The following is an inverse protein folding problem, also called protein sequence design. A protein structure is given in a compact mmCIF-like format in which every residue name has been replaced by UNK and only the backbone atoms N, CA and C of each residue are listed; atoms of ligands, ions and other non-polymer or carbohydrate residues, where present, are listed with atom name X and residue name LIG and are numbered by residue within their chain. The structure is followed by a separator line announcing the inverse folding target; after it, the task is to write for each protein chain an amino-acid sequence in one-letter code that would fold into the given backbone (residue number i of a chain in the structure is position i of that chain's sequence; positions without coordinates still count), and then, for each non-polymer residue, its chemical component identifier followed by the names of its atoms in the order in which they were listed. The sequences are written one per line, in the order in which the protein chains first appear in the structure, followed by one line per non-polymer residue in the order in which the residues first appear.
data_IF_400614537734
#
_entry.id   IF_400614537734
#
_cell.length_a   1.000
_cell.length_b   1.000
_cell.length_c   1.000
_cell.angle_alpha   90.00
_cell.angle_beta   90.00
_cell.angle_gamma   90.00
#
_symmetry.space_group_name_H-M   'P 1'
#
loop_
_entity.id
_entity.type
_entity.pdbx_description
1 polymer ?
#
# COMPACT_ATOMS: atom_id res chain seq x y z
N UNK A 1 21.60 26.51 -10.81
CA UNK A 1 21.05 25.32 -11.75
C UNK A 1 20.02 24.68 -11.16
N UNK A 2 19.46 23.74 -12.47
CA UNK A 2 18.14 23.08 -12.39
C UNK A 2 18.71 21.35 -12.34
N UNK A 3 17.58 20.36 -11.88
CA UNK A 3 18.13 19.21 -11.54
C UNK A 3 16.89 18.60 -12.37
N UNK A 4 17.22 17.11 -12.98
CA UNK A 4 15.62 16.53 -13.12
C UNK A 4 16.19 15.67 -12.85
N UNK A 5 15.49 14.59 -12.03
CA UNK A 5 15.63 13.35 -11.64
C UNK A 5 14.54 12.52 -12.29
N UNK A 6 14.92 11.58 -13.10
CA UNK A 6 14.23 10.53 -13.88
C UNK A 6 13.72 8.99 -12.94
N UNK A 7 13.51 8.32 -12.74
CA UNK A 7 13.00 6.94 -12.11
C UNK A 7 12.55 6.26 -13.03
N UNK A 8 12.70 5.20 -13.68
CA UNK A 8 12.15 4.52 -14.19
C UNK A 8 11.37 2.86 -13.04
N UNK A 9 10.31 2.83 -12.71
CA UNK A 9 9.65 2.23 -11.73
C UNK A 9 9.86 0.65 -12.68
N UNK A 10 10.52 -0.02 -11.85
CA UNK A 10 10.53 -1.77 -12.43
C UNK A 10 11.44 -2.12 -13.22
N UNK A 11 12.30 -0.43 -13.73
CA UNK A 11 13.07 -1.08 -14.38
C UNK A 11 14.37 -2.11 -14.63
N UNK A 12 15.03 -2.49 -13.28
CA UNK A 12 16.10 -3.91 -12.93
C UNK A 12 15.03 -4.43 -13.25
N UNK A 13 15.93 -5.74 -13.84
CA UNK A 13 15.06 -7.05 -14.27
C UNK A 13 16.50 -8.30 -14.44
N UNK A 14 15.85 -9.47 -14.19
CA UNK A 14 16.68 -10.42 -14.81
C UNK A 14 16.74 -10.52 -16.22
N UNK A 15 18.17 -11.29 -15.95
CA UNK A 15 18.55 -11.94 -17.89
C UNK A 15 17.40 -12.46 -18.12
N UNK A 16 16.89 -13.28 -19.34
CA UNK A 16 15.90 -13.88 -20.00
C UNK A 16 16.85 -14.54 -20.84
N UNK A 17 16.74 -15.62 -20.63
CA UNK A 17 17.74 -17.00 -21.27
C UNK A 17 16.87 -17.05 -22.37
N UNK A 18 15.49 -17.32 -22.78
CA UNK A 18 15.12 -16.96 -24.11
C UNK A 18 15.39 -16.25 -25.44
N UNK A 19 15.85 -15.15 -24.70
CA UNK A 19 16.77 -13.62 -25.55
C UNK A 19 18.37 -13.82 -24.96
N UNK A 20 18.72 -14.94 -25.16
CA UNK A 20 20.01 -14.30 -24.81
C UNK A 20 20.80 -14.51 -23.81
N UNK A 21 20.16 -14.06 -22.48
CA UNK A 21 20.65 -13.99 -21.30
C UNK A 21 20.79 -12.35 -21.27
N UNK A 22 20.54 -11.65 -21.72
CA UNK A 22 20.06 -9.94 -21.97
C UNK A 22 18.82 -9.89 -21.04
N UNK A 23 18.44 -8.82 -20.28
CA UNK A 23 17.90 -7.99 -19.25
C UNK A 23 16.45 -7.03 -20.71
N UNK A 24 15.81 -6.79 -20.03
CA UNK A 24 14.67 -6.00 -21.57
C UNK A 24 15.37 -4.86 -21.44
N UNK A 25 15.89 -4.01 -20.35
CA UNK A 25 16.33 -2.74 -21.18
C UNK A 25 17.58 -2.60 -21.63
N UNK A 26 18.58 -4.35 -21.57
CA UNK A 26 19.24 -4.65 -23.01
C UNK A 26 18.95 -4.43 -24.28
N UNK A 27 17.94 -5.37 -24.54
CA UNK A 27 17.34 -5.33 -25.42
C UNK A 27 16.23 -4.80 -25.99
N UNK A 28 15.80 -3.41 -25.54
CA UNK A 28 15.26 -2.03 -25.81
C UNK A 28 16.22 -1.22 -26.14
N UNK A 29 15.31 -0.90 -27.93
CA UNK A 29 16.12 0.34 -28.48
C UNK A 29 16.27 2.01 -27.71
N UNK A 30 16.99 2.06 -27.22
CA UNK A 30 16.60 3.04 -25.90
C UNK A 30 17.94 4.59 -26.35
N UNK A 31 18.03 4.74 -27.49
CA UNK A 31 19.36 5.11 -28.10
C UNK A 31 19.33 6.89 -26.91
N UNK A 32 18.36 7.59 -26.34
CA UNK A 32 18.65 8.93 -25.53
C UNK A 32 18.93 8.15 -24.53
N UNK A 33 19.02 7.26 -23.85
CA UNK A 33 19.19 6.18 -22.57
C UNK A 33 20.73 5.83 -22.87
N UNK A 34 20.78 5.67 -23.70
CA UNK A 34 22.16 5.10 -24.16
C UNK A 34 23.20 6.45 -24.45
N UNK A 35 22.89 7.87 -25.03
CA UNK A 35 23.44 8.92 -25.41
C UNK A 35 23.87 9.36 -23.62
N UNK A 36 22.49 9.43 -22.60
CA UNK A 36 22.80 9.71 -21.36
C UNK A 36 24.10 9.18 -20.76
N UNK A 37 23.78 7.72 -21.27
CA UNK A 37 24.88 6.83 -20.54
C UNK A 37 26.60 6.87 -20.76
N UNK A 38 26.78 7.06 -22.19
CA UNK A 38 28.09 7.48 -22.65
C UNK A 38 28.85 8.74 -22.93
N UNK A 39 28.22 10.13 -22.67
CA UNK A 39 28.17 11.23 -22.64
C UNK A 39 28.46 11.29 -20.76
N UNK A 40 27.59 10.66 -20.31
CA UNK A 40 27.27 11.07 -18.66
C UNK A 40 28.32 10.31 -17.93
N UNK A 41 28.17 10.12 -16.63
CA UNK A 41 28.49 9.26 -15.46
C UNK A 41 27.71 8.01 -15.32
N UNK A 42 28.05 6.90 -15.05
CA UNK A 42 27.24 5.32 -15.21
C UNK A 42 27.72 5.11 -13.80
N UNK A 43 26.44 4.51 -12.74
CA UNK A 43 27.15 3.28 -11.77
C UNK A 43 25.74 2.52 -11.09
N UNK A 44 26.31 2.05 -10.36
CA UNK A 44 24.89 0.86 -9.72
C UNK A 44 24.40 2.13 -8.09
N UNK A 45 23.05 1.87 -7.96
CA UNK A 45 22.36 2.81 -6.98
C UNK A 45 22.07 1.83 -6.14
N UNK A 46 22.28 1.39 -4.93
CA UNK A 46 21.00 0.65 -4.04
C UNK A 46 20.67 1.50 -3.00
N UNK A 47 19.07 1.31 -3.87
CA UNK A 47 17.72 2.72 -3.08
C UNK A 47 17.03 2.21 -1.90
N UNK A 48 17.45 1.25 -1.29
CA UNK A 48 16.73 0.47 -0.60
C UNK A 48 17.92 -0.27 0.47
N UNK A 49 18.22 0.06 1.61
CA UNK A 49 18.92 -0.94 2.67
C UNK A 49 18.87 -2.13 2.68
N UNK A 50 19.43 -3.07 2.85
CA UNK A 50 19.50 -4.31 2.77
C UNK A 50 18.14 -4.87 4.20
N UNK A 51 18.49 -3.88 5.71
CA UNK A 51 17.97 -4.05 6.84
C UNK A 51 16.41 -3.96 6.44
N UNK A 52 15.86 -3.25 5.31
CA UNK A 52 14.42 -2.97 5.20
C UNK A 52 13.82 -3.80 3.79
N UNK A 53 12.58 -3.96 4.06
CA UNK A 53 11.85 -4.23 2.86
C UNK A 53 12.32 -3.75 1.85
N UNK A 54 12.01 -4.14 0.65
CA UNK A 54 12.41 -3.17 -0.62
C UNK A 54 10.95 -3.05 -0.81
N UNK A 55 10.47 -1.42 -0.93
CA UNK A 55 9.17 -1.33 -1.41
C UNK A 55 9.38 0.78 -2.13
N UNK A 56 8.46 0.97 -2.67
CA UNK A 56 8.68 1.93 -3.53
C UNK A 56 8.20 3.47 -2.75
N UNK A 57 8.16 3.10 -1.37
CA UNK A 57 8.29 4.37 -0.34
C UNK A 57 9.29 4.00 0.29
N UNK A 58 10.07 3.43 0.24
CA UNK A 58 11.33 3.21 1.10
C UNK A 58 12.39 4.11 -0.11
N UNK A 59 12.17 2.82 -1.57
CA UNK A 59 13.13 3.88 -2.52
C UNK A 59 13.12 5.27 -2.34
N UNK A 60 11.70 5.47 -3.25
CA UNK A 60 12.09 6.97 -3.76
C UNK A 60 12.33 7.99 -1.75
N UNK A 61 11.93 7.76 -0.87
CA UNK A 61 12.37 8.49 0.51
C UNK A 61 14.43 8.70 0.50
N UNK A 62 14.76 7.43 -0.08
CA UNK A 62 16.06 7.19 0.16
C UNK A 62 16.46 8.42 -1.37
N UNK A 63 15.84 7.85 -2.36
CA UNK A 63 16.21 9.07 -3.63
C UNK A 63 15.97 10.21 -3.46
N UNK A 64 15.19 10.69 -2.69
CA UNK A 64 14.87 12.34 -2.75
C UNK A 64 15.58 12.52 -1.46
N UNK A 65 16.79 11.60 -0.97
CA UNK A 65 17.81 11.98 -0.02
C UNK A 65 17.66 12.07 1.40
N UNK A 66 15.80 11.44 1.75
CA UNK A 66 15.99 11.16 3.11
C UNK A 66 16.29 9.77 3.75
N UNK A 67 16.72 9.65 4.74
CA UNK A 67 17.19 8.33 5.30
C UNK A 67 16.32 7.19 5.98
N UNK A 68 15.60 6.24 5.38
CA UNK A 68 14.18 5.51 5.65
C UNK A 68 14.64 5.14 7.16
N UNK A 69 15.69 5.08 7.74
CA UNK A 69 15.96 4.77 8.65
C UNK A 69 15.64 5.46 9.96
N UNK A 70 15.57 6.84 9.74
CA UNK A 70 14.90 7.83 10.61
C UNK A 70 13.26 8.02 10.67
N UNK A 71 12.75 8.12 8.92
CA UNK A 71 12.01 8.31 8.86
C UNK A 71 10.78 7.51 8.46
N UNK A 72 11.26 6.55 7.80
CA UNK A 72 9.85 5.86 7.39
C UNK A 72 8.80 5.25 8.85
N UNK A 73 7.83 5.50 8.60
CA UNK A 73 6.87 5.29 9.47
C UNK A 73 5.52 4.04 8.82
N UNK A 74 5.96 3.62 8.06
CA UNK A 74 5.09 2.79 7.61
C UNK A 74 4.54 3.43 6.30
N UNK A 75 3.35 2.36 4.92
CA UNK A 75 3.13 3.04 4.30
C UNK A 75 1.69 4.12 4.01
N UNK A 76 0.74 3.28 5.33
CA UNK A 76 -0.33 4.25 5.78
C UNK A 76 -0.12 5.32 5.88
N UNK A 77 1.00 5.97 6.85
CA UNK A 77 0.96 7.22 7.34
C UNK A 77 1.65 8.17 5.80
N UNK A 78 2.23 7.47 5.64
CA UNK A 78 2.70 8.56 3.96
C UNK A 78 1.72 8.22 3.19
N UNK A 79 0.98 7.37 2.64
CA UNK A 79 -0.39 7.98 1.98
C UNK A 79 -1.38 8.53 2.47
N UNK A 80 -1.87 8.38 3.87
CA UNK A 80 -2.66 9.94 4.72
C UNK A 80 -1.94 11.10 4.77
N UNK A 81 -0.73 11.16 4.79
CA UNK A 81 -0.22 12.82 4.35
C UNK A 81 -0.45 13.18 2.54
N UNK A 82 -0.24 12.18 1.55
CA UNK A 82 -0.63 12.84 0.69
C UNK A 82 -1.82 13.26 0.29
N UNK A 83 -2.86 12.53 0.96
CA UNK A 83 -4.00 12.36 0.66
C UNK A 83 -4.66 13.71 1.90
N UNK A 84 -4.15 14.08 2.98
CA UNK A 84 -4.24 15.57 3.50
C UNK A 84 -5.25 15.22 4.58
N UNK A 85 -5.59 13.77 4.94
CA UNK A 85 -5.88 13.48 5.94
C UNK A 85 -5.49 14.20 7.41
N UNK A 86 -6.54 14.54 8.29
CA UNK A 86 -5.56 14.93 9.34
C UNK A 86 -5.05 13.97 10.19
N UNK A 87 -3.67 14.45 10.77
CA UNK A 87 -2.86 13.29 11.29
C UNK A 87 -2.43 13.67 12.80
N UNK A 88 -2.91 13.62 13.96
CA UNK A 88 -2.92 14.26 14.73
C UNK A 88 -1.52 13.42 15.47
N UNK A 89 -1.27 13.97 16.39
CA UNK A 89 -0.13 13.74 17.24
C UNK A 89 -0.18 12.53 17.68
N UNK A 90 0.59 11.00 18.12
CA UNK A 90 -0.13 10.18 19.08
C UNK A 90 -1.03 8.93 18.24
N UNK A 91 -1.41 9.24 17.11
CA UNK A 91 -2.28 8.16 16.16
C UNK A 91 -1.55 7.76 15.07
N UNK A 92 -1.98 6.88 14.94
CA UNK A 92 -1.54 5.57 13.41
C UNK A 92 -2.91 5.73 12.40
N UNK A 93 -1.94 5.70 11.32
CA UNK A 93 -2.13 5.76 9.95
C UNK A 93 -2.22 4.38 9.47
N UNK A 94 -3.07 3.34 9.15
CA UNK A 94 -3.09 2.00 8.05
C UNK A 94 -3.54 2.45 6.81
N UNK A 95 -2.84 1.92 6.40
CA UNK A 95 -3.08 1.48 4.68
C UNK A 95 -4.36 0.33 5.00
N UNK A 96 -5.18 0.23 4.27
CA UNK A 96 -6.22 -0.55 4.09
C UNK A 96 -6.56 -1.09 2.98
N UNK A 97 -6.76 -1.93 2.58
CA UNK A 97 -7.18 -2.70 1.64
C UNK A 97 -9.02 -2.96 1.59
N UNK A 98 -9.70 -3.34 0.72
CA UNK A 98 -10.78 -3.51 0.28
C UNK A 98 -10.61 -5.06 -0.29
N UNK A 99 -10.84 -6.20 0.24
CA UNK A 99 -10.42 -7.27 -0.14
C UNK A 99 -11.73 -8.61 -0.05
N UNK A 100 -11.21 -9.46 -0.94
CA UNK A 100 -12.13 -10.47 -1.13
C UNK A 100 -11.67 -11.76 -0.70
N UNK A 101 -12.17 -12.32 0.80
CA UNK A 101 -11.82 -13.61 1.28
C UNK A 101 -12.38 -14.57 0.84
N UNK A 102 -11.91 -16.15 0.37
CA UNK A 102 -12.95 -16.66 0.29
C UNK A 102 -12.60 -17.85 0.76
N UNK A 103 -13.60 -19.02 2.06
CA UNK A 103 -12.58 -20.39 2.39
C UNK A 103 -11.49 -19.89 2.94
N UNK A 104 -11.39 -18.81 3.49
CA UNK A 104 -10.64 -18.51 4.74
C UNK A 104 -9.05 -17.87 4.14
N UNK A 105 -9.32 -17.74 3.10
CA UNK A 105 -7.73 -17.36 1.80
C UNK A 105 -7.98 -16.05 1.26
N UNK A 106 -6.99 -15.55 0.86
CA UNK A 106 -7.17 -14.16 0.06
C UNK A 106 -7.11 -14.47 -1.21
N UNK A 107 -8.84 -14.28 -1.42
CA UNK A 107 -8.69 -14.50 -3.44
C UNK A 107 -8.62 -12.66 -4.01
N UNK A 108 -8.60 -11.98 -3.44
CA UNK A 108 -8.41 -10.86 -4.41
C UNK A 108 -8.38 -9.60 -3.48
N UNK A 109 -6.69 -9.22 -3.26
CA UNK A 109 -6.66 -7.58 -2.24
C UNK A 109 -6.95 -6.65 -2.82
N UNK A 110 -7.37 -6.31 -3.72
CA UNK A 110 -8.35 -5.30 -4.43
C UNK A 110 -9.86 -5.51 -4.95
N UNK A 111 -10.58 -6.66 -4.37
CA UNK A 111 -11.96 -6.95 -4.51
C UNK A 111 -12.72 -6.85 -6.00
N UNK A 112 -11.45 -7.14 -7.12
CA UNK A 112 -11.57 -7.14 -8.68
C UNK A 112 -11.98 -5.40 -8.63
N UNK A 113 -10.05 -4.85 -8.53
CA UNK A 113 -9.91 -3.48 -8.87
C UNK A 113 -11.75 -2.44 -8.26
N UNK A 114 -11.83 -2.51 -7.50
CA UNK A 114 -12.99 -1.93 -6.81
C UNK A 114 -13.04 -0.19 -7.19
N UNK A 115 -13.91 0.07 -7.55
CA UNK A 115 -14.00 1.39 -7.87
C UNK A 115 -14.00 2.33 -6.65
N UNK A 116 -13.58 3.72 -6.97
CA UNK A 116 -13.11 4.61 -5.39
C UNK A 116 -14.56 5.14 -5.22
N UNK A 117 -15.41 5.29 -5.73
CA UNK A 117 -17.06 5.51 -5.46
C UNK A 117 -17.62 4.07 -5.03
N UNK A 118 -17.72 2.79 -5.00
CA UNK A 118 -18.14 1.58 -4.08
C UNK A 118 -17.36 1.63 -3.44
N UNK A 119 -15.84 1.81 -3.00
CA UNK A 119 -15.20 1.68 -2.25
C UNK A 119 -15.77 2.39 -1.03
N UNK A 120 -15.73 4.04 -1.12
CA UNK A 120 -16.50 4.89 -0.61
C UNK A 120 -17.86 4.64 0.51
N UNK A 121 -18.85 4.12 -0.30
CA UNK A 121 -19.77 3.91 -0.22
C UNK A 121 -19.75 2.47 1.25
N UNK A 122 -18.67 1.63 0.64
CA UNK A 122 -18.67 0.48 1.35
C UNK A 122 -18.11 0.90 3.07
N UNK A 123 -16.87 2.26 2.79
CA UNK A 123 -16.20 2.81 4.09
C UNK A 123 -17.05 3.39 4.66
N UNK A 124 -17.92 4.13 3.86
CA UNK A 124 -19.09 5.27 4.95
C UNK A 124 -19.93 4.10 6.06
N UNK A 125 -20.26 3.14 5.01
CA UNK A 125 -21.15 2.32 6.34
C UNK A 125 -20.41 1.64 7.39
N UNK A 126 -19.78 1.48 7.27
CA UNK A 126 -18.31 0.67 8.17
C UNK A 126 -18.20 1.51 9.14
N UNK A 127 -17.94 3.27 8.62
CA UNK A 127 -17.60 4.26 9.95
C UNK A 127 -18.56 4.61 10.49
N UNK A 128 -20.06 4.30 10.25
CA UNK A 128 -21.01 4.73 11.04
C UNK A 128 -21.42 3.63 12.11
N UNK A 129 -20.70 1.74 12.14
CA UNK A 129 -20.84 0.77 12.38
C UNK A 129 -19.84 0.62 13.93
N UNK A 130 -18.68 1.26 13.21
CA UNK A 130 -17.39 1.45 14.00
C UNK A 130 -16.96 2.72 14.41
N UNK A 131 -17.28 3.21 15.17
CA UNK A 131 -16.37 4.73 15.25
C UNK A 131 -15.57 4.92 16.62
N UNK A 132 -14.67 3.56 16.59
CA UNK A 132 -13.50 3.36 17.65
C UNK A 132 -12.54 3.77 16.28
N UNK A 133 -12.28 3.86 15.15
CA UNK A 133 -11.85 4.05 14.28
C UNK A 133 -12.45 4.82 12.92
N UNK A 134 -11.18 6.10 12.35
CA UNK A 134 -11.93 6.56 11.21
C UNK A 134 -11.19 6.28 9.64
N UNK A 135 -12.18 6.19 9.10
CA UNK A 135 -12.26 5.72 7.54
C UNK A 135 -12.08 6.81 6.69
N UNK A 136 -10.98 6.19 6.11
CA UNK A 136 -10.72 7.35 4.82
C UNK A 136 -10.72 7.13 3.63
N UNK A 137 -11.77 6.96 2.33
CA UNK A 137 -11.50 6.42 1.39
C UNK A 137 -10.56 7.21 0.72
N UNK A 138 -9.73 6.27 -0.25
CA UNK A 138 -8.87 6.51 -1.17
C UNK A 138 -9.49 6.30 -2.39
N UNK A 139 -8.32 5.72 -3.37
CA UNK A 139 -8.41 5.36 -4.84
C UNK A 139 -8.71 4.13 -4.65
N UNK A 140 -9.56 3.59 -5.24
CA UNK A 140 -10.19 2.33 -5.62
C UNK A 140 -9.87 1.31 -4.25
N UNK A 141 -9.62 0.22 -4.38
CA UNK A 141 -9.22 -0.38 -3.26
C UNK A 141 -8.18 0.13 -1.95
N UNK A 142 -7.51 1.49 -2.21
CA UNK A 142 -6.37 1.93 -1.39
C UNK A 142 -7.17 3.05 -0.61
N UNK A 143 -6.81 2.38 0.73
CA UNK A 143 -7.89 3.38 1.32
C UNK A 143 -6.54 3.49 2.85
N UNK A 144 -7.63 4.57 3.88
CA UNK A 144 -6.73 4.94 4.88
C UNK A 144 -7.57 4.64 5.93
N UNK A 145 -6.98 4.13 7.41
CA UNK A 145 -7.46 3.79 8.85
C UNK A 145 -6.96 4.06 9.61
N UNK A 146 -7.47 5.97 10.35
CA UNK A 146 -6.92 6.51 11.24
C UNK A 146 -7.16 5.81 12.71
N UNK A 147 -6.16 5.58 13.58
CA UNK A 147 -6.67 4.90 14.95
C UNK A 147 -5.88 5.91 15.94
N UNK A 148 -6.55 6.14 16.87
CA UNK A 148 -6.50 7.12 17.99
C UNK A 148 -5.73 6.68 18.42
N UNK A 149 -4.37 6.92 19.14
CA UNK A 149 -3.85 7.16 19.94
C UNK A 149 -3.12 5.22 20.59
N UNK A 150 -3.20 4.66 19.30
CA UNK A 150 -2.16 3.38 18.35
C UNK A 150 -1.10 3.08 19.40
N UNK A 151 -1.28 1.88 19.46
CA UNK A 151 0.17 1.06 19.62
C UNK A 151 1.38 0.71 19.02
N UNK A 152 0.85 0.48 17.85
CA UNK A 152 1.31 -0.35 16.73
C UNK A 152 0.25 -1.99 16.62
N UNK A 153 0.56 -2.07 15.37
CA UNK A 153 0.63 -3.67 15.23
C UNK A 153 1.75 -4.49 14.14
N UNK A 154 1.70 -5.13 13.92
CA UNK A 154 2.33 -6.28 12.89
C UNK A 154 1.34 -6.71 12.14
N UNK A 155 1.49 -6.33 10.85
CA UNK A 155 0.37 -6.46 9.77
C UNK A 155 1.31 -6.39 8.42
N UNK A 156 0.06 -7.43 7.67
CA UNK A 156 0.70 -8.32 6.13
C UNK A 156 0.14 -7.17 4.91
N UNK A 157 0.93 -7.18 3.78
CA UNK A 157 0.63 -6.55 2.35
C UNK A 157 -0.48 -7.79 1.94
N UNK A 158 -1.74 -7.07 1.72
CA UNK A 158 -2.39 -8.53 0.79
C UNK A 158 -2.18 -9.05 -0.26
N UNK A 159 -1.50 -8.14 -0.86
CA UNK A 159 -1.03 -8.56 -2.23
C UNK A 159 0.11 -10.13 -2.38
N UNK A 160 1.26 -9.61 -1.22
CA UNK A 160 1.75 -10.72 -0.94
C UNK A 160 1.57 -12.24 -0.57
N UNK A 161 -0.03 -12.26 -0.58
CA UNK A 161 -0.07 -12.93 0.18
C UNK A 161 -1.56 -13.44 -0.83
N UNK A 162 -2.18 -13.15 -1.96
CA UNK A 162 -3.09 -14.20 -2.71
C UNK A 162 -3.06 -15.60 -2.84
N UNK A 163 -3.62 -15.86 -2.63
CA UNK A 163 -4.29 -17.81 -2.38
C UNK A 163 -3.84 -18.33 -1.41
N UNK A 164 -2.86 -17.60 -0.60
CA UNK A 164 -3.09 -18.25 0.88
C UNK A 164 -4.20 -17.49 1.81
N UNK A 165 -3.95 -19.24 2.97
CA UNK A 165 -5.10 -18.85 4.29
C UNK A 165 -4.43 -17.72 5.07
N UNK A 166 -5.30 -16.93 5.07
CA UNK A 166 -5.28 -15.72 5.91
C UNK A 166 -4.87 -15.84 7.81
N UNK A 167 -5.42 -16.90 7.81
CA UNK A 167 -4.91 -16.85 9.71
C UNK A 167 -3.37 -16.50 10.01
N UNK A 168 -2.50 -17.05 9.40
CA UNK A 168 -0.89 -16.53 9.98
C UNK A 168 -0.96 -14.87 9.64
N UNK A 169 -1.46 -14.19 8.76
CA UNK A 169 -0.95 -13.08 8.22
C UNK A 169 -1.98 -11.92 9.00
N UNK A 170 -3.29 -12.45 9.80
CA UNK A 170 -4.02 -11.03 10.85
C UNK A 170 -3.37 -10.26 11.28
N UNK A 171 -3.37 -9.21 11.82
CA UNK A 171 -2.81 -8.20 12.65
C UNK A 171 -2.55 -9.20 14.19
N UNK A 172 -1.37 -8.74 14.39
CA UNK A 172 -0.80 -9.11 15.77
C UNK A 172 0.03 -7.96 16.78
N UNK A 173 -0.20 -8.05 17.78
CA UNK A 173 0.37 -7.25 19.02
C UNK A 173 -0.93 -6.02 19.65
N UNK A 174 -0.19 -5.06 19.81
CA UNK A 174 -0.93 -4.37 21.30
C UNK A 174 -2.57 -3.81 20.50
N UNK A 175 -2.81 -3.17 18.95
CA UNK A 175 -3.92 -2.83 18.50
C UNK A 175 -4.64 -4.31 18.07
N UNK A 176 -4.30 -5.36 17.73
CA UNK A 176 -4.92 -6.13 17.10
C UNK A 176 -6.46 -6.41 16.90
N UNK A 177 -6.61 -6.55 18.13
CA UNK A 177 -8.26 -6.61 19.36
C UNK A 177 -8.71 -6.00 18.54
N UNK A 178 -8.76 -4.43 18.24
CA UNK A 178 -9.43 -3.66 17.53
C UNK A 178 -9.56 -3.38 16.26
N UNK A 179 -7.95 -3.87 15.94
CA UNK A 179 -8.21 -4.08 13.97
C UNK A 179 -9.07 -5.47 13.00
N UNK A 180 -8.85 -6.55 14.02
CA UNK A 180 -9.54 -7.58 13.78
C UNK A 180 -11.52 -7.37 14.49
N UNK A 181 -11.44 -6.34 15.15
CA UNK A 181 -12.99 -6.51 15.64
C UNK A 181 -13.56 -5.45 14.57
N UNK A 182 -12.98 -4.58 13.41
CA UNK A 182 -12.98 -3.77 12.23
C UNK A 182 -13.29 -3.96 11.42
N UNK A 183 -12.34 -5.59 10.99
CA UNK A 183 -12.29 -6.38 9.73
C UNK A 183 -13.82 -7.30 9.87
N UNK A 184 -14.28 -7.64 11.25
CA UNK A 184 -15.27 -8.60 11.18
C UNK A 184 -16.47 -7.74 11.06
N UNK A 185 -16.45 -6.51 11.92
CA UNK A 185 -17.57 -5.41 11.41
C UNK A 185 -17.63 -5.18 9.98
N UNK A 186 -16.47 -5.27 9.29
CA UNK A 186 -16.39 -5.02 7.91
C UNK A 186 -17.65 -5.97 6.68
N UNK A 187 -16.84 -7.69 7.69
CA UNK A 187 -17.58 -8.42 6.95
C UNK A 187 -19.30 -8.53 7.19
N UNK A 188 -19.63 -8.20 8.50
CA UNK A 188 -21.50 -8.35 8.67
C UNK A 188 -21.53 -7.28 7.89
N UNK A 189 -21.01 -6.22 7.80
CA UNK A 189 -21.57 -4.40 6.91
C UNK A 189 -21.68 -4.61 5.42
N UNK A 190 -20.78 -5.60 4.51
CA UNK A 190 -20.46 -5.44 3.76
C UNK A 190 -21.12 -6.76 3.32
N UNK A 191 -21.71 -7.56 3.61
CA UNK A 191 -22.45 -9.07 3.39
C UNK A 191 -23.79 -8.66 2.70
N UNK A 192 -24.28 -7.83 2.66
CA UNK A 192 -25.35 -7.60 2.32
C UNK A 192 -25.66 -6.58 1.93
N UNK A 193 -24.69 -5.22 1.92
CA UNK A 193 -24.56 -4.30 1.53
C UNK A 193 -25.03 -4.03 -0.23
N UNK A 194 -25.70 -2.67 -0.82
CA UNK A 194 -26.01 -2.74 -2.13
C UNK A 194 -25.20 -3.31 -3.09
N UNK A 195 -23.99 -2.04 -2.68
CA UNK A 195 -23.01 -2.45 -3.64
C UNK A 195 -22.17 -3.82 -3.94
N UNK A 196 -22.02 -4.68 -3.12
CA UNK A 196 -21.76 -6.43 -2.86
C UNK A 196 -22.62 -6.54 -4.07
N UNK A 197 -23.69 -7.02 -3.51
CA UNK A 197 -25.28 -6.68 -4.72
C UNK A 197 -25.40 -6.97 -5.93
N UNK A 198 -24.70 -5.35 -6.07
CA UNK A 198 -24.71 -4.96 -7.43
C UNK A 198 -23.48 -5.70 -8.32
N UNK A 199 -22.57 -5.92 -7.23
CA UNK A 199 -21.08 -6.54 -8.29
C UNK A 199 -21.59 -7.83 -8.76
N UNK A 200 -21.65 -8.33 -7.86
CA UNK A 200 -22.80 -10.00 -7.77
C UNK A 200 -22.85 -10.14 -8.89
N UNK A 201 -24.33 -9.36 -9.09
CA UNK A 201 -24.87 -9.05 -10.15
C UNK A 201 -24.62 -8.93 -11.72
N UNK A 202 -23.24 -8.18 -11.57
CA UNK A 202 -22.60 -8.23 -12.24
C UNK A 202 -21.32 -8.99 -12.75
N UNK A 203 -20.97 -10.21 -12.01
CA UNK A 203 -20.37 -11.14 -12.24
C UNK A 203 -18.89 -10.45 -11.89
N UNK A 204 -18.96 -9.62 -10.66
CA UNK A 204 -17.64 -8.89 -9.99
C UNK A 204 -17.64 -9.49 -9.08
N UNK A 205 -16.03 -9.51 -8.40
CA UNK A 205 -15.71 -9.93 -6.94
C UNK A 205 -16.32 -9.19 -5.70
N UNK A 206 -17.27 -9.20 -5.02
CA UNK A 206 -17.71 -8.31 -3.98
C UNK A 206 -16.62 -8.20 -2.92
N UNK A 207 -16.22 -6.53 -2.18
CA UNK A 207 -15.42 -6.71 -0.83
C UNK A 207 -16.02 -7.73 0.08
N UNK A 208 -15.82 -8.54 0.67
CA UNK A 208 -15.94 -9.19 1.65
C UNK A 208 -15.52 -8.53 2.85
N UNK A 209 -14.17 -8.08 3.64
CA UNK A 209 -13.75 -7.02 4.18
C UNK A 209 -13.03 -6.43 3.87
N UNK A 210 -12.67 -5.25 5.13
CA UNK A 210 -10.95 -4.51 5.02
C UNK A 210 -9.86 -5.17 5.82
N UNK A 211 -8.52 -4.74 4.69
CA UNK A 211 -7.53 -5.51 5.71
C UNK A 211 -6.64 -4.47 5.80
N UNK A 212 -6.13 -4.03 7.30
CA UNK A 212 -5.45 -2.39 7.76
C UNK A 212 -4.11 -3.28 7.57
N UNK A 213 -3.02 -2.59 6.87
CA UNK A 213 -1.56 -2.97 7.05
C UNK A 213 -0.87 -1.61 7.15
N UNK A 214 0.47 -1.98 7.20
CA UNK A 214 1.79 -1.17 6.67
C UNK A 214 1.52 -0.11 7.79
N UNK A 215 0.92 -0.40 9.07
CA UNK A 215 0.44 0.81 10.06
C UNK A 215 1.56 1.68 10.79
N UNK A 216 1.96 2.92 10.18
CA UNK A 216 2.77 3.71 11.66
C UNK A 216 2.50 5.37 11.98
N UNK A 217 3.23 5.84 12.49
CA UNK A 217 2.78 7.13 13.07
C UNK A 217 3.41 8.47 12.17
N UNK A 218 2.75 9.00 12.28
CA UNK A 218 3.38 10.25 11.74
C UNK A 218 4.43 11.07 11.72
N UNK A 219 5.49 10.37 10.60
CA UNK A 219 6.72 10.88 10.19
C UNK A 219 7.22 12.64 10.44
N UNK A 220 8.44 12.56 11.10
CA UNK A 220 8.75 13.97 11.34
C UNK A 220 9.86 14.06 10.37
N UNK A 221 9.37 14.42 8.78
CA UNK A 221 10.72 14.63 8.01
C UNK A 221 10.60 16.23 7.79
N UNK A 222 12.02 16.88 7.55
CA UNK A 222 12.22 17.95 7.37
C UNK A 222 11.55 18.11 5.71
N UNK A 223 11.47 20.05 5.57
CA UNK A 223 10.98 19.78 4.09
C UNK A 223 12.61 19.57 3.16
N UNK A 224 11.61 19.47 2.35
CA UNK A 224 12.60 19.24 1.08
C UNK A 224 13.76 20.16 0.46
N UNK A 225 13.45 21.74 1.21
CA UNK A 225 13.82 22.71 0.65
C UNK A 225 15.21 23.33 1.86
N UNK A 226 15.28 22.47 3.34
CA UNK A 226 15.97 22.37 4.26
C UNK A 226 17.25 21.57 3.96
#
# INVERSE_FOLDING_TARGET
MKYILILADGAADEPLADRGGKTPLELAAKPNMDKIARCGRCGMLQTVDRSLTPGSDVANMSIMGYDPMKYYNGRGALEALSMGVPFPEGDWAYRCNLVTIEDGKMKDFSAGHITSEEGAALFASLSEKFPALSFYPGVSYRNIIMFPKAKGSESFPPHDIVGEDIAQYLPKGPDAEVLLAAMKCAEEVFRDHPVNKARIAAGKTPATTIWPWSGGKKPAMPAFED
#
